data_IF_249006548622
#
_entry.id   IF_249006548622
#
_cell.length_a   1.000
_cell.length_b   1.000
_cell.length_c   1.000
_cell.angle_alpha   90.00
_cell.angle_beta   90.00
_cell.angle_gamma   90.00
#
_symmetry.space_group_name_H-M   'P 1'
#
loop_
_entity.id
_entity.type
_entity.pdbx_description
1 polymer ?
#
# COMPACT_ATOMS: atom_id res chain seq x y z
N UNK A 1 -25.69 11.43 -29.32
CA UNK A 1 -25.59 10.32 -28.24
C UNK A 1 -25.02 9.72 -28.00
N UNK A 2 -23.86 10.67 -28.65
CA UNK A 2 -22.54 9.81 -28.79
C UNK A 2 -21.61 9.92 -28.34
N UNK A 3 -21.45 11.16 -27.72
CA UNK A 3 -20.22 12.08 -26.66
C UNK A 3 -20.21 11.43 -25.47
N UNK A 4 -22.14 11.30 -24.77
CA UNK A 4 -21.55 10.70 -23.76
C UNK A 4 -21.51 8.99 -23.64
N UNK A 5 -21.75 8.18 -24.68
CA UNK A 5 -21.13 7.40 -24.59
C UNK A 5 -19.64 7.06 -24.99
N UNK A 6 -18.79 7.85 -25.76
CA UNK A 6 -17.52 8.17 -25.23
C UNK A 6 -16.92 8.34 -24.29
N UNK A 7 -17.55 9.31 -23.78
CA UNK A 7 -16.86 10.03 -22.43
C UNK A 7 -17.41 8.51 -20.68
N UNK A 8 -18.54 8.41 -21.26
CA UNK A 8 -18.98 6.85 -20.30
C UNK A 8 -18.15 5.91 -20.51
N UNK A 9 -17.32 5.51 -22.20
CA UNK A 9 -16.35 4.54 -22.23
C UNK A 9 -15.30 5.06 -21.81
N UNK A 10 -14.65 6.07 -22.01
CA UNK A 10 -13.63 6.48 -21.55
C UNK A 10 -13.13 6.46 -19.90
N UNK A 11 -14.41 7.29 -19.10
CA UNK A 11 -14.53 6.76 -17.62
C UNK A 11 -14.32 5.04 -17.37
N UNK A 12 -15.02 3.91 -17.77
CA UNK A 12 -14.82 2.95 -17.32
C UNK A 12 -13.56 2.36 -17.73
N UNK A 13 -13.13 2.49 -18.76
CA UNK A 13 -11.76 2.32 -19.38
C UNK A 13 -10.50 3.06 -18.20
N UNK A 14 -10.92 3.99 -18.24
CA UNK A 14 -9.87 4.49 -16.91
C UNK A 14 -9.87 3.82 -15.42
N UNK A 15 -11.19 4.09 -15.55
CA UNK A 15 -11.66 2.66 -13.73
C UNK A 15 -10.87 1.52 -14.06
N UNK A 16 -10.64 1.05 -15.31
CA UNK A 16 -9.99 -0.04 -15.30
C UNK A 16 -8.33 0.05 -14.77
N UNK A 17 -7.70 1.76 -15.00
CA UNK A 17 -6.59 1.61 -14.55
C UNK A 17 -5.96 1.92 -13.42
N UNK A 18 -7.06 1.55 -12.05
CA UNK A 18 -6.78 1.87 -11.45
C UNK A 18 -7.36 1.07 -10.29
N UNK A 19 -7.12 -0.39 -10.41
CA UNK A 19 -7.25 -1.44 -10.01
C UNK A 19 -5.79 -2.51 -10.16
N UNK A 20 -4.77 -2.40 -10.21
CA UNK A 20 -3.91 -3.19 -10.43
C UNK A 20 -3.52 -3.42 -8.77
N UNK A 21 -3.79 -3.99 -7.67
CA UNK A 21 -3.64 -5.11 -6.96
C UNK A 21 -3.84 -6.24 -8.02
N UNK A 22 -2.11 -7.16 -7.53
CA UNK A 22 -2.76 -8.70 -8.36
C UNK A 22 -3.09 -9.01 -6.87
N UNK A 23 -4.79 -8.95 -7.32
CA UNK A 23 -5.29 -10.14 -6.22
C UNK A 23 -4.81 -11.00 -5.98
N UNK A 24 -4.43 -11.66 -5.50
CA UNK A 24 -4.06 -12.81 -4.87
C UNK A 24 -5.25 -13.53 -4.39
N UNK A 25 -6.05 -14.19 -5.48
CA UNK A 25 -7.44 -15.54 -4.79
C UNK A 25 -6.79 -16.15 -4.32
N UNK A 26 -5.59 -16.89 -4.40
CA UNK A 26 -5.13 -17.90 -3.34
C UNK A 26 -4.98 -17.52 -2.19
N UNK A 27 -4.62 -16.81 -1.63
CA UNK A 27 -4.42 -15.51 -0.51
C UNK A 27 -5.73 -16.25 0.04
N UNK A 28 -6.82 -15.58 -0.24
CA UNK A 28 -8.33 -15.01 0.09
C UNK A 28 -8.63 -16.52 0.50
N UNK A 29 -8.48 -17.42 -0.31
CA UNK A 29 -9.23 -18.96 0.43
C UNK A 29 -8.32 -19.79 1.38
N UNK A 30 -7.22 -18.84 1.63
CA UNK A 30 -6.45 -19.57 2.81
C UNK A 30 -7.03 -18.97 4.26
N UNK A 31 -7.83 -18.59 4.31
CA UNK A 31 -8.13 -17.94 5.34
C UNK A 31 -8.89 -18.45 6.59
N UNK A 32 -8.88 -18.94 7.38
CA UNK A 32 -9.95 -19.52 8.36
C UNK A 32 -9.76 -19.31 9.79
N UNK A 33 -11.31 -18.79 10.37
CA UNK A 33 -11.29 -18.90 11.53
C UNK A 33 -10.55 -19.57 12.30
N UNK A 34 -10.02 -19.46 13.23
CA UNK A 34 -9.21 -19.80 14.61
C UNK A 34 -9.85 -19.69 15.86
N UNK A 35 -9.73 -20.60 16.81
CA UNK A 35 -10.00 -20.43 18.23
C UNK A 35 -8.96 -18.90 18.54
N UNK A 36 -7.76 -19.24 18.27
CA UNK A 36 -6.73 -18.60 19.16
C UNK A 36 -5.73 -18.44 18.11
N UNK A 37 -4.85 -17.23 18.20
CA UNK A 37 -3.48 -17.06 17.77
C UNK A 37 -2.45 -17.12 18.40
N UNK A 38 -1.28 -17.91 18.00
CA UNK A 38 -0.34 -18.36 18.86
C UNK A 38 0.32 -17.08 19.81
N UNK A 39 0.81 -17.31 20.94
CA UNK A 39 1.20 -16.30 22.21
C UNK A 39 2.30 -16.28 21.77
N UNK A 40 3.09 -16.80 21.16
CA UNK A 40 4.91 -16.42 21.26
C UNK A 40 5.64 -17.20 20.07
N UNK A 41 6.73 -17.05 19.70
CA UNK A 41 7.81 -17.18 18.11
C UNK A 41 7.44 -18.53 17.98
N UNK A 42 7.48 -19.38 19.16
CA UNK A 42 7.80 -20.89 18.71
C UNK A 42 6.50 -21.19 18.76
N UNK A 43 5.09 -20.85 18.60
CA UNK A 43 3.86 -21.44 18.34
C UNK A 43 3.87 -21.04 17.20
N UNK A 44 3.99 -19.93 16.93
CA UNK A 44 3.95 -19.30 15.54
C UNK A 44 4.68 -19.62 14.42
N UNK A 45 5.83 -20.27 14.82
CA UNK A 45 6.63 -21.08 13.88
C UNK A 45 6.08 -22.24 13.31
N UNK A 46 5.50 -23.59 14.73
CA UNK A 46 4.60 -24.34 14.22
C UNK A 46 3.35 -24.29 13.73
N UNK A 47 2.80 -23.31 13.63
CA UNK A 47 2.04 -22.93 13.58
C UNK A 47 1.76 -22.37 11.91
N UNK A 48 2.80 -21.38 11.51
CA UNK A 48 3.49 -21.27 10.02
C UNK A 48 3.82 -22.21 9.44
N UNK A 49 4.36 -23.39 9.88
CA UNK A 49 4.84 -24.20 9.28
C UNK A 49 3.66 -25.55 9.18
N UNK A 50 2.64 -25.49 9.79
CA UNK A 50 1.41 -26.29 9.53
C UNK A 50 1.11 -25.70 8.66
N UNK A 51 0.26 -24.41 8.75
CA UNK A 51 -0.11 -23.61 7.14
C UNK A 51 0.43 -23.56 6.04
N UNK A 52 1.82 -23.57 6.11
CA UNK A 52 2.61 -24.09 4.56
C UNK A 52 2.60 -23.02 3.79
N UNK A 53 2.43 -21.62 4.10
CA UNK A 53 2.17 -20.25 3.11
C UNK A 53 3.37 -20.43 2.03
N UNK A 54 4.57 -20.65 1.98
CA UNK A 54 5.64 -20.69 1.34
C UNK A 54 5.67 -21.62 0.41
N UNK A 55 4.52 -22.53 0.17
CA UNK A 55 4.27 -23.83 -1.18
C UNK A 55 2.82 -23.03 -2.04
N UNK A 56 2.65 -21.52 -1.68
CA UNK A 56 1.49 -20.87 -1.96
C UNK A 56 1.81 -19.83 -3.03
N UNK A 57 1.98 -20.25 -4.86
CA UNK A 57 2.39 -19.15 -5.55
C UNK A 57 1.53 -18.03 -5.61
N UNK A 58 1.80 -17.01 -6.02
CA UNK A 58 0.74 -15.75 -5.39
C UNK A 58 1.41 -14.48 -6.43
N UNK A 59 1.41 -14.64 -8.31
CA UNK A 59 2.16 -13.99 -9.12
C UNK A 59 3.39 -13.58 -8.29
N UNK A 60 3.97 -12.34 -7.94
CA UNK A 60 5.36 -12.09 -7.98
C UNK A 60 5.66 -11.55 -6.25
N UNK A 61 4.30 -12.10 -5.11
CA UNK A 61 4.47 -11.94 -3.97
C UNK A 61 4.93 -13.34 -2.84
N UNK A 62 5.52 -12.85 -2.13
CA UNK A 62 5.93 -14.39 -1.22
C UNK A 62 4.69 -14.12 0.00
N UNK A 63 3.85 -14.99 0.26
CA UNK A 63 2.95 -15.10 1.29
C UNK A 63 3.77 -15.54 2.07
N UNK A 64 3.06 -14.68 3.74
CA UNK A 64 3.48 -15.37 5.01
C UNK A 64 2.62 -15.46 5.83
N UNK A 65 2.93 -16.43 6.73
CA UNK A 65 1.64 -16.89 7.69
C UNK A 65 1.41 -15.64 8.67
N UNK A 66 0.23 -15.31 8.65
CA UNK A 66 -0.42 -14.06 9.52
C UNK A 66 -1.63 -15.15 10.29
N UNK A 67 -1.44 -14.68 11.67
CA UNK A 67 -2.94 -15.11 12.97
C UNK A 67 -3.36 -13.21 13.39
N UNK A 68 -4.29 -13.01 12.52
CA UNK A 68 -4.87 -11.57 13.34
C UNK A 68 -5.71 -11.43 13.31
N UNK A 69 -6.55 -10.56 14.31
CA UNK A 69 -8.13 -10.27 14.34
C UNK A 69 -8.69 -10.15 13.39
N UNK A 70 -10.34 -10.12 13.27
CA UNK A 70 -11.26 -9.41 12.26
C UNK A 70 -11.19 -8.22 12.30
N UNK A 71 -12.15 -8.09 11.43
CA UNK A 71 -12.07 -6.16 10.93
C UNK A 71 -13.42 -5.30 12.66
N UNK A 72 -13.78 -6.43 12.82
CA UNK A 72 -14.51 -6.52 14.38
C UNK A 72 -13.51 -6.17 15.46
N UNK A 73 -12.96 -7.21 15.19
CA UNK A 73 -11.84 -7.39 16.89
C UNK A 73 -12.43 -8.24 17.70
N UNK A 74 -13.46 -9.21 17.10
CA UNK A 74 -13.89 -10.48 17.91
C UNK A 74 -13.53 -11.76 17.73
N UNK A 75 -12.86 -11.94 16.76
CA UNK A 75 -12.41 -13.48 15.80
C UNK A 75 -11.07 -12.95 15.48
N UNK A 76 -10.21 -14.64 15.65
CA UNK A 76 -8.82 -14.54 15.20
C UNK A 76 -9.33 -15.32 13.89
N UNK A 77 -7.96 -15.02 12.35
CA UNK A 77 -8.43 -15.47 11.55
C UNK A 77 -6.71 -15.89 11.72
N UNK A 78 -6.12 -17.00 10.58
CA UNK A 78 -5.40 -17.40 10.05
C UNK A 78 -5.18 -17.31 8.54
N UNK A 79 -4.34 -17.27 8.15
CA UNK A 79 -4.23 -16.30 6.39
C UNK A 79 -3.00 -16.36 6.04
N UNK A 80 -2.64 -16.98 4.33
CA UNK A 80 -1.47 -16.95 4.06
C UNK A 80 -1.58 -15.43 3.30
N UNK A 81 -0.29 -14.56 3.32
CA UNK A 81 -0.98 -13.22 2.67
C UNK A 81 0.26 -12.86 2.84
N UNK A 82 0.25 -11.24 1.71
CA UNK A 82 2.19 -10.48 1.90
C UNK A 82 1.82 -9.93 2.77
N UNK A 83 3.25 -9.60 3.57
CA UNK A 83 3.68 -8.97 4.56
C UNK A 83 3.00 -7.61 4.03
N UNK A 84 2.95 -6.67 5.41
CA UNK A 84 2.69 -5.41 5.02
C UNK A 84 3.04 -4.40 6.84
N UNK A 85 3.26 -3.46 6.06
CA UNK A 85 3.75 -2.31 7.06
C UNK A 85 2.32 -2.08 7.66
N UNK A 86 2.15 -2.24 9.12
CA UNK A 86 0.96 -1.51 9.49
C UNK A 86 1.90 -0.33 10.32
N UNK A 87 1.16 0.63 10.50
CA UNK A 87 1.08 2.09 10.90
C UNK A 87 0.51 2.68 11.91
N UNK A 88 0.62 3.01 12.80
CA UNK A 88 -0.38 4.13 13.33
C UNK A 88 -0.63 3.40 14.84
N UNK A 89 -0.07 2.44 15.54
CA UNK A 89 -0.11 1.81 17.06
C UNK A 89 -1.53 1.20 16.87
N UNK A 90 -1.73 0.25 15.91
CA UNK A 90 -3.28 0.07 15.71
C UNK A 90 -3.19 -1.78 15.22
N UNK A 91 -3.73 -2.40 15.57
CA UNK A 91 -3.89 -4.11 15.58
C UNK A 91 -3.79 -4.27 13.94
N UNK A 92 -3.15 -5.26 13.65
CA UNK A 92 -3.25 -5.89 12.27
C UNK A 92 -4.81 -6.55 12.44
N UNK A 93 -5.73 -6.18 11.50
CA UNK A 93 -6.69 -7.46 10.92
C UNK A 93 -6.63 -8.33 9.57
N UNK A 94 -7.37 -9.32 9.79
CA UNK A 94 -7.51 -10.10 8.15
C UNK A 94 -9.49 -9.38 7.82
N UNK A 95 -9.48 -7.76 7.31
CA UNK A 95 -10.59 -7.78 6.46
C UNK A 95 -11.38 -8.64 5.65
N UNK A 96 -12.31 -9.59 5.87
CA UNK A 96 -13.16 -10.73 5.28
C UNK A 96 -13.43 -10.25 3.64
N UNK A 97 -14.23 -9.07 3.96
CA UNK A 97 -14.94 -8.58 2.88
C UNK A 97 -14.03 -8.11 1.53
N UNK A 98 -13.04 -7.38 2.00
CA UNK A 98 -11.88 -6.77 1.15
C UNK A 98 -10.48 -7.73 0.81
N UNK A 99 -10.43 -9.31 1.67
CA UNK A 99 -9.85 -10.23 1.24
C UNK A 99 -8.65 -9.97 1.22
N UNK A 100 -8.10 -9.40 2.24
CA UNK A 100 -6.37 -8.55 2.92
C UNK A 100 -6.36 -8.37 4.06
N UNK A 101 -4.88 -8.61 4.48
CA UNK A 101 -4.40 -8.02 5.56
C UNK A 101 -4.24 -6.58 5.55
N UNK A 102 -4.66 -6.00 6.64
CA UNK A 102 -4.56 -4.61 6.51
C UNK A 102 -4.69 -3.88 8.45
N UNK A 103 -4.81 -2.62 8.26
CA UNK A 103 -4.70 -1.61 9.93
C UNK A 103 -6.23 -2.02 9.90
N UNK A 104 -5.96 -2.09 11.48
CA UNK A 104 -7.96 -2.28 12.40
C UNK A 104 -7.63 -0.60 12.70
N UNK A 105 -8.56 -0.20 12.36
CA UNK A 105 -8.53 1.77 12.92
C UNK A 105 -9.56 1.61 13.98
N UNK A 106 -9.96 0.48 14.48
CA UNK A 106 -10.70 0.62 15.68
C UNK A 106 -10.20 -0.06 17.12
N UNK A 107 -9.26 -1.17 16.74
CA UNK A 107 -8.38 -1.50 17.58
C UNK A 107 -6.84 -1.28 18.14
N UNK A 108 -6.83 -0.11 18.88
CA UNK A 108 -5.86 0.32 19.28
C UNK A 108 -4.65 -0.55 19.75
N UNK A 109 -3.62 -0.37 19.94
CA UNK A 109 -2.05 -1.16 20.93
C UNK A 109 -1.47 -0.19 21.10
N UNK A 110 -1.67 -0.35 22.16
CA UNK A 110 -0.81 0.50 23.15
C UNK A 110 0.87 -0.01 23.06
N UNK A 111 1.51 -1.15 22.78
CA UNK A 111 2.80 -1.91 22.98
C UNK A 111 3.24 -1.57 21.69
N UNK A 112 2.81 -1.87 20.46
CA UNK A 112 3.32 -2.00 19.71
C UNK A 112 3.99 -0.51 19.37
N UNK A 113 5.15 -0.74 18.76
CA UNK A 113 5.98 0.59 18.08
C UNK A 113 4.91 1.11 16.77
N UNK A 114 5.19 2.32 16.46
CA UNK A 114 5.27 3.09 15.57
C UNK A 114 4.44 2.68 14.35
N UNK A 115 4.97 1.22 13.96
CA UNK A 115 4.90 0.92 12.91
C UNK A 115 5.96 -0.72 12.91
N UNK A 116 4.56 -1.41 12.11
CA UNK A 116 5.40 -3.22 12.58
C UNK A 116 4.86 -3.83 10.79
N UNK A 117 5.89 -4.85 10.73
CA UNK A 117 5.16 -6.06 9.83
C UNK A 117 3.73 -6.76 10.37
N UNK A 118 3.12 -6.81 9.30
CA UNK A 118 1.77 -7.81 10.01
C UNK A 118 2.32 -9.11 9.94
N UNK A 119 3.32 -9.82 9.77
CA UNK A 119 3.83 -11.23 9.98
C UNK A 119 4.25 -11.32 11.81
N UNK A 120 4.17 -9.83 12.08
CA UNK A 120 5.25 -9.68 13.56
C UNK A 120 3.77 -9.58 14.57
N UNK A 121 2.74 -9.85 14.16
CA UNK A 121 1.86 -9.50 14.93
C UNK A 121 1.07 -10.18 16.35
N UNK A 122 1.76 -11.23 16.28
CA UNK A 122 1.95 -12.53 17.35
C UNK A 122 2.82 -11.83 18.73
N UNK A 123 3.52 -11.08 18.00
CA UNK A 123 4.59 -10.04 19.49
C UNK A 123 3.31 -9.01 20.42
N UNK A 124 2.59 -8.83 19.84
CA UNK A 124 1.14 -7.75 20.24
C UNK A 124 0.15 -8.66 20.68
N UNK A 125 0.20 -9.44 22.26
CA UNK A 125 -1.03 -10.65 22.13
C UNK A 125 -2.11 -9.52 22.76
N UNK A 126 -1.69 -8.07 23.22
CA UNK A 126 -2.97 -7.57 23.63
C UNK A 126 -4.02 -7.15 22.63
N UNK A 127 -3.72 -7.32 20.73
CA UNK A 127 -4.85 -7.10 20.15
C UNK A 127 -5.19 -8.64 20.42
N UNK A 128 -5.18 -9.55 20.31
CA UNK A 128 -5.80 -10.73 20.95
C UNK A 128 -6.69 -10.86 22.02
N UNK A 129 -6.15 -10.21 23.43
CA UNK A 129 -7.28 -9.61 24.03
C UNK A 129 -8.49 -9.27 24.33
N UNK A 130 -8.29 -8.25 23.62
CA UNK A 130 -9.88 -7.36 22.66
C UNK A 130 -10.85 -8.79 22.02
N UNK A 131 -10.40 -9.71 21.31
CA UNK A 131 -11.51 -11.07 21.11
C UNK A 131 -12.05 -11.63 22.61
N UNK A 132 -10.90 -12.18 23.49
CA UNK A 132 -11.41 -12.47 24.87
C UNK A 132 -12.15 -11.54 25.36
N UNK A 133 -12.34 -10.34 25.43
CA UNK A 133 -13.16 -9.95 26.11
C UNK A 133 -14.51 -9.52 25.58
N UNK A 134 -14.14 -9.40 23.89
CA UNK A 134 -15.74 -9.10 23.22
C UNK A 134 -16.55 -10.49 23.43
N UNK A 135 -15.81 -11.88 23.69
CA UNK A 135 -16.78 -13.41 23.80
C UNK A 135 -16.77 -13.50 25.01
N UNK A 136 -16.51 -12.73 26.01
CA UNK A 136 -17.05 -12.58 27.52
C UNK A 136 -17.70 -11.75 27.54
N UNK A 137 -17.96 -10.85 27.09
CA UNK A 137 -19.25 -9.71 26.91
C UNK A 137 -20.18 -10.20 26.25
N UNK A 138 -20.24 -10.88 25.22
CA UNK A 138 -21.33 -11.99 24.47
C UNK A 138 -21.56 -12.85 25.51
N UNK A 139 -21.13 -13.74 26.04
CA UNK A 139 -21.33 -15.25 27.22
C UNK A 139 -21.74 -14.51 28.23
N UNK A 140 -21.33 -13.12 28.44
CA UNK A 140 -22.17 -12.73 29.80
C UNK A 140 -23.62 -12.50 29.61
N UNK A 141 -23.90 -11.80 28.63
CA UNK A 141 -25.19 -11.48 27.77
C UNK A 141 -25.88 -12.59 27.90
N UNK A 142 -25.47 -13.27 26.98
CA UNK A 142 -26.34 -14.67 26.70
C UNK A 142 -26.96 -15.34 28.19
N UNK A 143 -25.85 -15.11 28.99
CA UNK A 143 -25.86 -16.28 30.51
C UNK A 143 -26.72 -15.32 31.15
N UNK A 144 -27.27 -14.22 31.20
CA UNK A 144 -28.71 -13.06 31.56
C UNK A 144 -29.79 -13.44 31.14
N UNK A 145 -29.87 -14.28 29.94
CA UNK A 145 -31.07 -14.57 29.82
C UNK A 145 -31.53 -16.14 29.65
N UNK A 146 -32.35 -16.63 30.55
CA UNK A 146 -33.53 -17.51 30.48
C UNK A 146 -34.35 -17.73 29.34
N UNK A 147 -33.89 -18.97 28.54
CA UNK A 147 -35.02 -19.75 27.80
C UNK A 147 -36.23 -18.85 27.09
N UNK A 148 -35.95 -18.55 26.26
CA UNK A 148 -37.58 -18.21 25.06
C UNK A 148 -37.38 -18.22 23.52
N UNK A 149 -37.67 -19.27 23.16
CA UNK A 149 -38.53 -19.80 21.94
C UNK A 149 -37.54 -19.36 20.12
N UNK A 150 -37.37 -20.23 19.47
CA UNK A 150 -37.46 -20.04 18.05
C UNK A 150 -37.51 -18.48 17.25
N UNK A 151 -36.57 -18.17 16.84
CA UNK A 151 -36.72 -16.82 15.95
C UNK A 151 -36.25 -17.33 14.34
N UNK A 152 -37.67 -18.01 13.92
CA UNK A 152 -37.63 -17.65 11.91
C UNK A 152 -36.61 -16.96 11.79
N UNK A 153 -36.59 -17.32 10.98
CA UNK A 153 -35.00 -16.87 9.49
C UNK A 153 -35.89 -15.50 9.22
N UNK A 154 -36.07 -14.78 9.54
CA UNK A 154 -36.27 -13.15 8.56
C UNK A 154 -35.34 -12.71 7.80
N UNK A 155 -35.65 -12.86 6.31
CA UNK A 155 -35.41 -12.86 4.85
C UNK A 155 -35.83 -11.04 4.70
N UNK A 156 -34.39 -10.04 5.17
CA UNK A 156 -34.41 -9.02 5.42
C UNK A 156 -34.63 -8.69 3.04
N UNK A 157 -35.55 -8.93 2.93
CA UNK A 157 -35.85 -8.26 1.20
C UNK A 157 -35.57 -7.10 1.51
N UNK A 158 -34.59 -6.52 0.83
CA UNK A 158 -34.20 -4.79 0.13
C UNK A 158 -35.20 -5.12 -0.54
N UNK A 159 -36.62 -4.08 -0.34
CA UNK A 159 -37.46 -3.55 -1.66
C UNK A 159 -36.83 -2.22 -1.74
N UNK A 160 -36.36 -2.77 -2.57
CA UNK A 160 -36.26 -1.20 -3.34
C UNK A 160 -37.07 -0.19 -4.11
N UNK A 161 -38.17 0.51 -3.69
CA UNK A 161 -38.81 1.38 -3.74
C UNK A 161 -37.94 2.28 -5.28
N UNK A 162 -38.56 1.64 -6.33
CA UNK A 162 -38.76 2.34 -7.30
C UNK A 162 -40.00 2.97 -7.74
N UNK A 163 -39.35 4.48 -7.76
CA UNK A 163 -40.20 5.42 -7.42
C UNK A 163 -41.54 5.39 -8.49
N UNK A 164 -42.63 5.49 -8.20
CA UNK A 164 -43.84 6.29 -8.57
C UNK A 164 -43.93 6.85 -10.24
N UNK A 165 -44.67 6.45 -11.19
CA UNK A 165 -45.08 7.16 -12.29
C UNK A 165 -45.62 8.68 -12.00
N UNK A 166 -44.67 9.87 -12.65
CA UNK A 166 -45.47 10.59 -13.51
C UNK A 166 -45.80 11.66 -12.03
N UNK A 167 -45.36 12.60 -12.31
CA UNK A 167 -45.72 14.21 -12.08
C UNK A 167 -44.63 15.43 -11.40
N UNK A 168 -43.32 15.25 -11.95
CA UNK A 168 -42.39 16.27 -11.87
C UNK A 168 -41.40 16.17 -12.99
N UNK A 169 -41.66 16.97 -14.32
CA UNK A 169 -40.60 16.58 -15.49
C UNK A 169 -39.65 18.05 -15.05
N UNK A 170 -40.01 18.82 -14.80
CA UNK A 170 -39.15 20.06 -14.13
C UNK A 170 -38.26 20.11 -13.38
N UNK A 171 -38.66 19.21 -12.39
CA UNK A 171 -37.61 18.87 -10.87
C UNK A 171 -36.38 18.34 -11.40
N UNK A 172 -36.74 17.49 -12.57
CA UNK A 172 -35.60 16.60 -12.69
C UNK A 172 -34.29 16.95 -13.65
N UNK A 173 -34.90 17.82 -14.46
CA UNK A 173 -34.43 18.72 -15.42
C UNK A 173 -33.29 19.74 -14.62
N UNK A 174 -34.09 20.42 -14.16
CA UNK A 174 -33.09 21.24 -12.67
C UNK A 174 -32.23 20.63 -11.76
N UNK A 175 -32.28 19.45 -11.66
CA UNK A 175 -31.43 18.53 -10.68
C UNK A 175 -30.02 18.18 -11.60
N UNK A 176 -30.60 17.29 -13.12
CA UNK A 176 -30.03 17.11 -13.86
C UNK A 176 -28.54 18.35 -14.17
N UNK A 177 -29.36 19.45 -14.77
CA UNK A 177 -28.43 21.01 -14.99
C UNK A 177 -27.41 21.41 -13.73
N UNK A 178 -27.94 21.60 -12.50
CA UNK A 178 -27.50 21.54 -11.49
C UNK A 178 -25.90 20.47 -11.04
N UNK A 179 -26.36 19.31 -11.51
CA UNK A 179 -25.28 18.21 -11.46
C UNK A 179 -24.24 18.37 -12.72
N UNK A 180 -24.56 18.77 -13.91
CA UNK A 180 -23.42 19.08 -14.70
C UNK A 180 -22.63 20.20 -15.15
N UNK A 181 -23.29 21.54 -14.21
CA UNK A 181 -22.52 22.70 -13.69
C UNK A 181 -21.65 22.29 -12.40
N UNK A 182 -21.93 21.61 -11.71
CA UNK A 182 -21.13 21.37 -10.45
C UNK A 182 -19.74 20.58 -10.69
N UNK A 183 -20.22 19.20 -12.01
CA UNK A 183 -18.90 18.87 -12.35
C UNK A 183 -17.88 19.56 -13.21
N UNK A 184 -19.06 20.21 -14.37
CA UNK A 184 -17.62 21.12 -15.01
C UNK A 184 -16.64 21.79 -13.98
N UNK A 185 -17.30 22.34 -13.15
CA UNK A 185 -16.83 23.81 -11.83
C UNK A 185 -15.61 22.84 -11.67
N UNK A 186 -15.90 21.57 -10.71
CA UNK A 186 -15.15 20.80 -10.31
C UNK A 186 -13.66 20.13 -11.09
N UNK A 187 -14.36 19.79 -12.43
CA UNK A 187 -13.20 19.72 -13.67
C UNK A 187 -12.09 21.19 -13.95
N UNK A 188 -12.84 22.44 -13.82
CA UNK A 188 -12.04 23.58 -13.77
C UNK A 188 -10.91 23.78 -12.63
N UNK A 189 -11.77 23.34 -11.97
CA UNK A 189 -10.77 23.51 -10.60
C UNK A 189 -9.24 22.72 -10.57
N UNK A 190 -10.07 21.72 -10.70
CA UNK A 190 -8.81 20.53 -10.78
C UNK A 190 -7.88 20.47 -11.84
N UNK A 191 -8.43 20.90 -13.36
CA UNK A 191 -7.06 21.74 -14.38
C UNK A 191 -6.46 22.55 -14.08
N UNK A 192 -7.10 23.75 -13.19
CA UNK A 192 -6.44 24.84 -12.74
C UNK A 192 -5.79 24.82 -11.97
N UNK A 193 -5.73 23.77 -10.76
CA UNK A 193 -4.74 23.35 -9.96
C UNK A 193 -3.64 22.51 -10.15
N UNK A 194 -4.23 21.53 -11.24
CA UNK A 194 -3.22 20.26 -11.46
C UNK A 194 -1.59 21.53 -12.49
N UNK A 195 -2.13 22.47 -13.51
CA UNK A 195 -1.26 23.28 -14.14
C UNK A 195 -0.84 24.36 -13.12
N UNK A 196 -1.16 24.95 -11.78
CA UNK A 196 -0.62 25.33 -10.86
C UNK A 196 0.75 24.40 -10.49
N UNK A 197 0.31 23.19 -10.18
CA UNK A 197 1.17 22.27 -9.63
C UNK A 197 2.21 21.69 -10.48
N UNK A 198 2.05 21.34 -11.90
CA UNK A 198 2.90 20.96 -12.94
C UNK A 198 3.82 22.50 -12.91
N UNK A 199 3.60 23.81 -13.36
CA UNK A 199 4.65 24.84 -13.30
C UNK A 199 4.97 24.65 -12.35
N UNK A 200 4.93 24.91 -10.76
CA UNK A 200 5.64 24.74 -10.00
C UNK A 200 6.14 23.69 -9.52
N UNK A 201 6.08 22.30 -10.06
CA UNK A 201 7.40 21.15 -10.08
C UNK A 201 8.80 21.60 -11.57
N UNK A 202 7.65 21.97 -12.62
CA UNK A 202 8.87 22.05 -13.53
C UNK A 202 10.06 23.54 -13.33
N UNK A 203 9.62 24.16 -12.40
CA UNK A 203 10.22 25.24 -12.14
C UNK A 203 11.47 24.88 -11.44
N UNK A 204 11.09 23.85 -10.40
CA UNK A 204 12.20 23.12 -9.02
C UNK A 204 13.14 21.62 -10.10
N UNK A 205 12.38 21.11 -11.31
CA UNK A 205 13.32 20.31 -11.97
C UNK A 205 13.77 21.16 -13.04
N UNK A 206 13.85 22.60 -13.64
CA UNK A 206 14.71 23.51 -14.54
C UNK A 206 15.83 23.97 -13.87
N UNK A 207 15.59 24.28 -11.90
CA UNK A 207 16.68 24.48 -11.10
C UNK A 207 17.70 23.35 -10.48
N UNK A 208 16.93 22.34 -10.83
CA UNK A 208 18.15 21.08 -10.74
C UNK A 208 18.39 20.43 -11.98
N UNK A 209 18.25 20.94 -12.72
CA UNK A 209 19.14 20.11 -14.47
C UNK A 209 20.13 21.36 -14.36
N UNK A 210 19.62 22.89 -14.06
CA UNK A 210 20.76 23.35 -14.47
C UNK A 210 22.05 23.63 -13.32
N UNK A 211 21.90 23.23 -11.40
CA UNK A 211 22.82 22.82 -11.00
C UNK A 211 23.73 21.62 -11.37
N UNK A 212 22.90 20.54 -11.90
CA UNK A 212 23.62 19.16 -12.38
C UNK A 212 24.40 19.42 -13.58
N UNK A 213 24.28 20.52 -14.34
CA UNK A 213 25.33 20.64 -15.65
C UNK A 213 26.18 21.25 -15.14
N UNK A 214 26.37 22.74 -14.16
CA UNK A 214 27.24 23.41 -13.63
C UNK A 214 28.36 22.35 -12.87
N UNK A 215 27.98 21.55 -12.53
CA UNK A 215 28.42 20.13 -11.05
C UNK A 215 29.21 19.73 -12.27
N UNK A 216 28.40 19.22 -13.34
CA UNK A 216 29.19 18.03 -14.71
C UNK A 216 30.12 18.76 -15.38
N UNK A 217 30.03 20.17 -15.08
CA UNK A 217 31.09 21.45 -16.16
C UNK A 217 32.70 20.90 -15.19
N UNK A 218 32.81 21.38 -13.56
CA UNK A 218 33.07 22.02 -13.51
C UNK A 218 34.11 20.61 -13.10
N UNK A 219 33.66 19.43 -12.43
CA UNK A 219 34.22 18.21 -12.51
C UNK A 219 34.93 17.89 -13.46
N UNK A 220 34.52 18.14 -15.29
CA UNK A 220 35.11 17.86 -16.33
C UNK A 220 36.42 18.53 -15.86
N UNK A 221 36.08 19.55 -15.94
CA UNK A 221 37.53 20.87 -16.28
C UNK A 221 38.26 20.39 -15.35
N UNK A 222 38.42 19.91 -14.00
CA UNK A 222 39.12 19.39 -13.12
C UNK A 222 39.67 18.24 -13.34
N UNK A 223 39.03 17.19 -14.20
CA UNK A 223 39.92 16.06 -14.45
C UNK A 223 40.75 16.08 -15.71
N UNK A 224 40.02 17.39 -16.78
CA UNK A 224 41.86 17.65 -17.43
C UNK A 224 42.57 18.09 -17.24
N UNK A 225 42.29 19.23 -16.44
CA UNK A 225 43.92 19.79 -16.08
C UNK A 225 44.35 18.76 -14.86
N UNK A 226 44.32 17.90 -14.40
CA UNK A 226 44.46 16.59 -13.65
C UNK A 226 45.64 15.94 -14.68
N UNK A 227 44.78 15.23 -15.95
CA UNK A 227 45.77 14.72 -16.36
C UNK A 227 46.52 14.90 -17.11
N UNK A 228 46.99 16.31 -17.91
CA UNK A 228 47.57 17.18 -18.24
C UNK A 228 48.86 16.85 -17.40
N UNK A 229 48.53 17.17 -15.66
CA UNK A 229 49.86 17.27 -14.48
C UNK A 229 50.33 16.35 -14.67
N UNK A 230 49.40 14.72 -14.99
CA UNK A 230 50.40 13.79 -15.23
C UNK A 230 51.00 13.63 -16.33
N UNK A 231 51.09 13.94 -17.28
CA UNK A 231 51.47 13.18 -18.56
C UNK A 231 52.93 14.67 -18.69
N UNK A 232 52.59 15.89 -17.84
CA UNK A 232 53.90 16.27 -18.08
C UNK A 232 55.28 15.56 -16.87
N UNK A 233 54.40 15.12 -15.88
CA UNK A 233 55.53 14.63 -15.00
C UNK A 233 55.48 13.18 -15.29
N UNK A 234 55.18 12.40 -16.10
CA UNK A 234 55.89 11.03 -17.11
C UNK A 234 56.81 11.74 -18.18
N UNK A 235 56.75 12.77 -18.71
CA UNK A 235 57.57 13.22 -19.67
C UNK A 235 58.88 13.32 -18.80
N UNK A 236 59.00 13.92 -17.74
CA UNK A 236 59.78 15.17 -17.20
C UNK A 236 60.75 13.46 -16.44
N UNK A 237 60.12 12.62 -15.88
CA UNK A 237 60.59 11.10 -15.54
C UNK A 237 61.21 10.48 -16.49
N UNK A 238 60.44 10.30 -17.89
CA UNK A 238 61.02 9.54 -18.87
C UNK A 238 62.57 10.27 -19.80
N UNK A 239 62.42 11.77 -19.40
CA UNK A 239 63.58 12.66 -19.66
C UNK A 239 64.90 12.34 -18.84
N UNK A 240 64.47 11.91 -17.38
CA UNK A 240 65.44 12.05 -16.16
C UNK A 240 66.49 10.62 -16.93
N UNK A 241 66.06 9.67 -17.09
CA UNK A 241 65.95 8.53 -17.42
C UNK A 241 67.00 7.83 -18.39
N UNK A 242 66.94 8.85 -19.62
CA UNK A 242 67.83 8.76 -20.58
C UNK A 242 69.03 9.29 -20.32
N UNK A 243 69.49 10.69 -19.80
CA UNK A 243 70.09 10.95 -18.70
C UNK A 243 71.44 10.37 -18.07
N UNK A 244 70.30 9.39 -17.14
CA UNK A 244 71.33 8.19 -16.73
C UNK A 244 72.02 6.65 -17.17
N UNK A 245 71.09 6.96 -18.12
CA UNK A 245 71.89 5.87 -19.53
C UNK A 245 73.24 5.96 -20.06
N UNK A 246 73.59 7.15 -20.34
CA UNK A 246 74.29 8.12 -21.24
C UNK A 246 76.25 8.17 -20.61
N UNK A 247 75.72 7.86 -19.18
CA UNK A 247 76.92 7.89 -18.20
C UNK A 247 77.53 6.56 -17.68
N UNK A 248 77.29 5.24 -18.24
CA UNK A 248 77.70 4.29 -18.30
C UNK A 248 78.61 3.71 -18.99
N UNK A 249 79.34 4.29 -19.70
CA UNK A 249 80.30 3.80 -20.89
C UNK A 249 81.61 2.78 -19.96
N UNK A 250 81.73 1.21 -19.79
CA UNK A 250 82.86 1.03 -19.29
C UNK A 250 83.94 1.42 -20.25
N UNK A 251 85.41 1.13 -20.06
CA UNK A 251 86.81 1.67 -20.49
C UNK A 251 87.78 1.85 -19.59
#
# INVERSE_FOLDING_TARGET
MDFYRLVFVCLIYTAKVFVNSTECKDSATTARKVESCPHNVKEWNEAAARKGCKNISCNSSSLEYHCVINAWGNETFEVCAPSLRIVGSVCTEYNQGGRRIQRNEIVPCEKCPPFYFSNQSYKYQECYKHVKNANVSYTLLEKSGLMGTESTIQEITYSSSLLTSDENSSQIITIIICVLVGVVAVIIVFTVKQRSCANKIWSLFKKSVNIRVEEGVEVQTNLLENKTIIQDVFHEVNESSDKTNLNAKPS
#
